data_IF_739811746899
#
_entry.id   IF_739811746899
#
_cell.length_a   1.000
_cell.length_b   1.000
_cell.length_c   1.000
_cell.angle_alpha   90.00
_cell.angle_beta   90.00
_cell.angle_gamma   90.00
#
_symmetry.space_group_name_H-M   'P 1'
#
loop_
_entity.id
_entity.type
_entity.pdbx_description
1 polymer ?
#
# COMPACT_ATOMS: atom_id res chain seq x y z
N UNK A 1 -34.44 -39.78 -29.79
CA UNK A 1 -34.11 -39.39 -28.79
C UNK A 1 -32.88 -38.80 -28.35
N UNK A 2 -32.00 -37.43 -28.40
CA UNK A 2 -31.03 -37.50 -28.28
C UNK A 2 -31.33 -36.11 -26.21
N UNK A 3 -30.35 -37.02 -25.56
CA UNK A 3 -30.37 -36.82 -24.40
C UNK A 3 -30.06 -35.32 -24.04
N UNK A 4 -30.42 -34.56 -22.75
CA UNK A 4 -30.49 -33.26 -22.51
C UNK A 4 -29.32 -32.75 -22.18
N UNK A 5 -28.72 -31.74 -23.18
CA UNK A 5 -27.25 -30.96 -22.71
C UNK A 5 -26.94 -31.12 -21.59
N UNK A 6 -26.07 -31.45 -20.91
CA UNK A 6 -25.02 -31.99 -19.50
C UNK A 6 -25.30 -33.10 -19.00
N UNK A 7 -25.50 -34.31 -19.89
CA UNK A 7 -25.44 -35.87 -18.75
C UNK A 7 -24.35 -36.33 -19.57
N UNK A 8 -23.31 -35.89 -20.06
CA UNK A 8 -21.90 -36.08 -20.53
C UNK A 8 -20.89 -35.91 -19.22
N UNK A 9 -19.91 -36.88 -19.19
CA UNK A 9 -19.17 -36.86 -18.32
C UNK A 9 -17.91 -35.54 -18.32
N UNK A 10 -18.40 -34.60 -18.38
CA UNK A 10 -17.83 -33.46 -18.38
C UNK A 10 -18.63 -32.00 -18.10
N UNK A 11 -18.72 -32.08 -17.27
CA UNK A 11 -19.91 -30.98 -16.76
C UNK A 11 -18.58 -29.81 -16.15
N UNK A 12 -18.43 -29.09 -17.41
CA UNK A 12 -17.65 -27.89 -17.17
C UNK A 12 -18.41 -26.95 -16.66
N UNK A 13 -18.62 -26.62 -15.52
CA UNK A 13 -20.21 -25.86 -14.86
C UNK A 13 -19.51 -25.36 -13.66
N UNK A 14 -18.27 -25.88 -13.08
CA UNK A 14 -17.68 -25.62 -11.46
C UNK A 14 -16.57 -25.10 -11.79
N UNK A 15 -16.10 -23.77 -11.42
CA UNK A 15 -14.50 -23.58 -11.48
C UNK A 15 -13.36 -24.56 -10.66
N UNK A 16 -12.88 -25.20 -11.36
CA UNK A 16 -12.14 -26.55 -11.19
C UNK A 16 -11.33 -25.31 -9.67
N UNK A 17 -10.54 -26.35 -8.89
CA UNK A 17 -10.11 -26.03 -7.70
C UNK A 17 -8.53 -25.09 -8.62
N UNK A 18 -8.19 -25.56 -9.63
CA UNK A 18 -7.10 -25.10 -10.08
C UNK A 18 -7.70 -23.75 -10.74
N UNK A 19 -9.34 -23.52 -11.41
CA UNK A 19 -9.18 -21.85 -11.64
C UNK A 19 -9.43 -21.02 -10.74
N UNK A 20 -10.17 -21.92 -8.77
CA UNK A 20 -10.29 -20.82 -8.09
C UNK A 20 -9.07 -20.33 -7.33
N UNK A 21 -7.99 -21.69 -7.69
CA UNK A 21 -6.35 -21.27 -7.24
C UNK A 21 -5.81 -20.23 -7.83
N UNK A 22 -6.06 -19.98 -9.65
CA UNK A 22 -5.58 -19.03 -10.23
C UNK A 22 -6.14 -17.56 -10.07
N UNK A 23 -7.61 -17.90 -9.63
CA UNK A 23 -8.13 -16.53 -9.52
C UNK A 23 -8.31 -15.89 -8.12
N UNK A 24 -7.71 -16.86 -7.04
CA UNK A 24 -7.18 -16.28 -5.85
C UNK A 24 -5.55 -15.57 -6.10
N UNK A 25 -4.87 -16.50 -6.54
CA UNK A 25 -3.77 -16.25 -7.17
C UNK A 25 -3.81 -14.70 -7.98
N UNK A 26 -4.42 -14.44 -8.82
CA UNK A 26 -4.73 -13.30 -9.69
C UNK A 26 -5.06 -11.99 -8.85
N UNK A 27 -5.93 -12.35 -7.55
CA UNK A 27 -6.48 -10.84 -7.04
C UNK A 27 -5.43 -11.01 -6.02
N UNK A 28 -4.48 -11.97 -5.36
CA UNK A 28 -3.73 -11.17 -4.47
C UNK A 28 -2.12 -10.67 -5.05
N UNK A 29 -2.26 -11.24 -6.78
CA UNK A 29 -1.01 -10.65 -7.36
C UNK A 29 -0.96 -9.21 -7.77
N UNK A 30 -2.33 -8.36 -7.55
CA UNK A 30 -2.30 -7.19 -8.06
C UNK A 30 -2.40 -6.01 -6.92
N UNK A 31 -2.04 -6.81 -5.67
CA UNK A 31 -2.57 -6.18 -4.90
C UNK A 31 -1.46 -4.54 -4.42
N UNK A 32 0.12 -5.65 -4.70
CA UNK A 32 1.40 -4.63 -4.49
C UNK A 32 1.17 -2.89 -4.50
N UNK A 33 0.29 -2.70 -6.00
CA UNK A 33 0.52 -1.39 -6.34
C UNK A 33 -0.63 -0.61 -5.60
N UNK A 34 -1.79 -1.47 -5.38
CA UNK A 34 -2.79 -0.31 -4.48
C UNK A 34 -2.63 -0.23 -3.02
N UNK A 35 -1.31 -1.04 -2.37
CA UNK A 35 -1.18 -0.86 -0.58
C UNK A 35 0.10 -0.02 -1.24
N UNK A 36 0.76 0.52 -2.00
CA UNK A 36 1.81 1.22 -2.43
C UNK A 36 1.37 2.34 -2.99
N UNK A 37 -0.21 2.61 -3.48
CA UNK A 37 -0.91 3.70 -3.55
C UNK A 37 -1.13 4.15 -2.39
N UNK A 38 -1.95 3.40 -1.80
CA UNK A 38 -2.77 3.95 -0.11
C UNK A 38 -1.57 4.12 1.09
N UNK A 39 -0.57 3.72 0.40
CA UNK A 39 0.70 4.21 1.69
C UNK A 39 0.83 5.87 1.36
N UNK A 40 1.09 5.91 -0.29
CA UNK A 40 1.49 7.66 -0.46
C UNK A 40 0.39 8.06 -0.37
N UNK A 41 -0.84 8.19 -0.37
CA UNK A 41 -1.80 8.50 0.13
C UNK A 41 -2.29 8.89 1.21
N UNK A 42 -1.74 7.82 2.08
CA UNK A 42 -1.75 8.05 3.48
C UNK A 42 -0.53 9.03 3.96
N UNK A 43 0.56 9.01 3.58
CA UNK A 43 1.84 9.85 3.86
C UNK A 43 1.33 11.19 2.75
N UNK A 44 1.09 11.56 2.01
CA UNK A 44 0.13 12.66 1.77
C UNK A 44 -0.88 13.70 2.75
N UNK A 45 -1.71 12.78 3.39
CA UNK A 45 -2.55 13.27 4.00
C UNK A 45 -2.07 13.68 5.62
N UNK A 46 -1.15 12.79 6.01
CA UNK A 46 -0.38 12.66 7.07
C UNK A 46 0.16 13.95 6.84
N UNK A 47 1.01 14.42 5.55
CA UNK A 47 2.26 16.07 5.46
C UNK A 47 0.88 16.93 5.63
N UNK A 48 0.44 16.91 4.24
CA UNK A 48 -0.49 17.99 4.68
C UNK A 48 -1.41 18.32 5.89
N UNK A 49 -1.96 16.70 6.46
CA UNK A 49 -2.77 17.73 7.69
C UNK A 49 -2.00 17.83 9.00
N UNK A 50 -0.74 17.69 9.09
CA UNK A 50 0.09 18.09 9.80
C UNK A 50 0.94 19.47 10.00
N UNK A 51 1.22 19.62 8.17
CA UNK A 51 1.94 21.00 7.83
C UNK A 51 0.79 22.01 8.03
N UNK A 52 -0.77 22.19 7.82
CA UNK A 52 -1.81 22.90 8.23
C UNK A 52 -1.68 23.40 9.74
N UNK A 53 -1.30 22.50 10.39
CA UNK A 53 -1.61 22.67 11.92
C UNK A 53 -0.65 23.93 12.50
N UNK A 54 0.45 23.09 11.81
CA UNK A 54 1.57 24.39 12.14
C UNK A 54 2.30 25.24 11.40
N UNK A 55 1.22 25.43 10.42
CA UNK A 55 1.62 26.70 9.34
C UNK A 55 0.74 27.70 9.76
N UNK A 56 -0.60 27.18 9.80
CA UNK A 56 -1.62 27.70 10.05
C UNK A 56 -2.09 28.64 11.54
N UNK A 57 -2.00 27.42 12.33
CA UNK A 57 -1.81 27.93 13.91
C UNK A 57 -0.96 27.69 15.15
N UNK A 58 -0.14 28.26 14.26
CA UNK A 58 1.42 27.96 15.46
C UNK A 58 0.98 28.51 16.35
N UNK A 59 0.25 29.29 17.24
CA UNK A 59 0.06 29.53 18.76
C UNK A 59 -0.64 28.28 18.85
N UNK A 60 -1.49 27.40 18.32
CA UNK A 60 -1.19 26.25 18.86
C UNK A 60 -0.39 24.96 18.73
N UNK A 61 0.40 24.60 17.88
CA UNK A 61 0.86 23.55 17.32
C UNK A 61 2.95 24.14 16.86
N UNK A 62 3.71 24.11 17.82
CA UNK A 62 4.80 24.47 17.22
C UNK A 62 5.27 24.22 16.54
N UNK A 63 6.25 24.64 15.30
CA UNK A 63 6.59 24.07 14.24
C UNK A 63 7.60 22.73 14.57
N UNK A 64 8.46 22.88 16.01
CA UNK A 64 9.27 22.04 15.96
C UNK A 64 8.40 20.24 16.21
N UNK A 65 7.65 20.41 16.87
CA UNK A 65 6.55 19.68 16.98
C UNK A 65 5.70 19.32 15.61
N UNK A 66 5.39 19.45 15.22
CA UNK A 66 4.49 19.72 13.78
C UNK A 66 5.68 18.76 13.14
N UNK A 67 6.64 18.95 12.97
CA UNK A 67 7.99 18.07 12.10
C UNK A 67 8.57 17.06 13.37
N UNK A 68 8.07 17.03 14.55
CA UNK A 68 8.54 15.60 15.03
C UNK A 68 7.38 14.36 14.44
N UNK A 69 6.08 15.56 14.83
CA UNK A 69 4.95 14.46 14.97
C UNK A 69 5.04 13.96 13.28
N UNK A 70 5.25 14.45 12.30
CA UNK A 70 5.17 14.22 10.71
C UNK A 70 6.66 12.94 10.35
N UNK A 71 7.24 12.92 11.68
CA UNK A 71 8.56 12.35 10.96
C UNK A 71 7.50 10.92 11.71
N UNK A 72 7.43 10.94 12.80
CA UNK A 72 7.12 9.77 13.73
C UNK A 72 6.06 9.19 12.93
N UNK A 73 4.79 9.26 12.23
CA UNK A 73 3.84 8.97 11.61
C UNK A 73 4.62 8.24 10.10
N UNK A 74 5.23 9.28 9.59
CA UNK A 74 5.59 8.86 8.09
C UNK A 74 6.53 7.46 8.46
N UNK A 75 7.13 7.10 9.62
CA UNK A 75 8.00 5.80 9.99
C UNK A 75 6.91 4.52 10.56
N UNK A 76 5.99 5.01 11.15
CA UNK A 76 4.75 4.03 11.50
C UNK A 76 4.01 3.88 10.17
N UNK A 77 3.60 4.86 9.55
CA UNK A 77 2.92 4.07 8.05
C UNK A 77 4.35 3.43 7.11
N UNK A 78 5.27 3.67 6.95
CA UNK A 78 5.94 3.12 6.77
C UNK A 78 6.73 1.64 6.78
N UNK A 79 6.31 1.02 8.24
CA UNK A 79 6.34 -0.35 8.58
C UNK A 79 5.34 -0.68 8.32
N UNK A 80 4.00 -0.22 8.76
CA UNK A 80 3.06 -0.74 7.93
C UNK A 80 2.74 -1.01 6.55
N UNK A 81 3.33 -0.01 5.55
CA UNK A 81 3.36 -0.55 4.36
C UNK A 81 4.61 -1.58 3.66
N UNK A 82 5.42 -2.08 4.74
CA UNK A 82 6.07 -3.06 4.39
C UNK A 82 5.53 -4.18 5.15
N UNK A 83 5.09 -4.24 6.11
CA UNK A 83 4.15 -5.38 6.34
C UNK A 83 3.71 -5.86 5.55
N UNK A 84 2.10 -4.75 5.13
CA UNK A 84 0.85 -5.19 4.06
C UNK A 84 1.53 -6.03 2.66
N UNK A 85 2.96 -5.25 2.15
CA UNK A 85 3.69 -5.90 0.68
C UNK A 85 3.67 -7.27 1.46
N UNK A 86 4.86 -7.60 2.36
CA UNK A 86 4.99 -8.68 2.95
C UNK A 86 4.03 -9.49 2.93
N UNK A 87 3.16 -9.38 3.85
CA UNK A 87 1.91 -10.01 3.75
C UNK A 87 1.07 -10.70 2.46
N UNK A 88 1.28 -9.75 1.35
CA UNK A 88 1.01 -9.84 0.35
C UNK A 88 1.91 -10.77 -0.75
N UNK A 89 2.82 -10.31 -0.59
CA UNK A 89 3.83 -11.12 -0.99
C UNK A 89 4.64 -13.05 -0.79
N UNK A 90 4.37 -12.89 0.47
CA UNK A 90 4.59 -14.10 1.01
C UNK A 90 3.86 -15.99 0.25
N UNK A 91 4.63 -16.83 0.31
CA UNK A 91 4.58 -17.66 -0.61
C UNK A 91 4.54 -17.47 -2.21
N UNK A 92 4.61 -16.00 -2.66
CA UNK A 92 5.10 -15.61 -4.01
C UNK A 92 6.20 -15.82 -4.48
N UNK A 93 6.46 -15.93 -5.64
CA UNK A 93 8.02 -15.81 -6.80
C UNK A 93 8.20 -14.52 -7.18
N UNK A 94 7.42 -13.01 -6.39
CA UNK A 94 7.44 -11.91 -6.67
C UNK A 94 8.27 -11.56 -5.62
N UNK A 95 8.79 -10.49 -6.72
CA UNK A 95 9.99 -9.60 -5.86
C UNK A 95 9.66 -7.77 -6.23
N UNK A 96 8.72 -7.03 -5.65
CA UNK A 96 8.74 -5.95 -5.52
C UNK A 96 9.53 -4.80 -4.49
N UNK A 97 10.66 -5.33 -4.33
CA UNK A 97 12.08 -4.82 -3.63
C UNK A 97 12.00 -3.24 -4.18
N UNK A 98 12.27 -3.30 -5.37
CA UNK A 98 12.47 -1.89 -6.33
C UNK A 98 11.80 -1.19 -6.26
N UNK A 99 10.55 -1.42 -6.20
CA UNK A 99 9.13 -0.34 -5.98
C UNK A 99 9.32 -0.28 -4.43
N UNK A 100 9.37 -0.58 -3.35
CA UNK A 100 9.56 -0.59 -1.95
C UNK A 100 10.87 0.12 -1.75
N UNK A 101 11.82 0.02 -2.07
CA UNK A 101 13.42 0.71 -2.27
C UNK A 101 12.98 2.45 -2.54
N UNK A 102 12.23 2.40 -3.97
CA UNK A 102 11.97 3.74 -4.72
C UNK A 102 10.58 4.32 -3.54
N UNK A 103 9.46 4.03 -3.29
CA UNK A 103 8.62 4.35 -2.59
C UNK A 103 9.55 5.32 -1.57
N UNK A 104 9.64 4.08 -0.72
CA UNK A 104 10.38 4.48 0.74
C UNK A 104 11.68 5.56 0.90
N UNK A 105 12.57 5.60 -0.25
CA UNK A 105 13.70 6.45 -0.47
C UNK A 105 12.85 7.70 -0.91
N UNK A 106 12.06 8.11 -1.88
CA UNK A 106 11.19 8.92 -1.91
C UNK A 106 10.24 9.47 -1.18
N UNK A 107 9.67 8.49 -0.24
CA UNK A 107 9.11 9.15 1.10
C UNK A 107 9.76 9.94 2.01
N UNK A 108 11.32 9.30 2.15
CA UNK A 108 12.06 9.82 3.34
C UNK A 108 12.94 10.86 2.93
N UNK A 109 13.20 10.89 1.22
CA UNK A 109 14.15 12.31 1.00
C UNK A 109 12.83 13.97 0.71
N UNK A 110 11.62 13.22 0.72
CA UNK A 110 10.93 14.35 0.96
C UNK A 110 10.71 14.82 2.48
N UNK A 111 10.65 13.80 3.36
CA UNK A 111 10.47 14.26 4.75
C UNK A 111 12.11 15.08 5.14
N UNK A 112 12.95 14.90 4.47
CA UNK A 112 14.14 15.40 4.71
C UNK A 112 14.32 16.50 4.19
N UNK A 113 13.48 17.00 3.09
CA UNK A 113 13.53 18.17 2.36
C UNK A 113 12.75 19.26 3.28
N UNK A 114 11.49 18.82 3.92
CA UNK A 114 10.45 19.71 4.78
C UNK A 114 11.06 19.97 5.91
N UNK A 115 11.76 18.74 6.47
CA UNK A 115 12.25 18.67 7.92
C UNK A 115 13.07 20.02 7.65
N UNK A 116 14.23 20.19 6.80
CA UNK A 116 15.21 21.30 6.55
C UNK A 116 15.32 22.16 6.01
N UNK A 117 14.10 23.05 5.43
CA UNK A 117 13.92 23.65 4.17
C UNK A 117 12.24 24.61 4.30
N UNK A 118 11.36 23.66 5.61
CA UNK A 118 10.00 24.27 5.89
C UNK A 118 9.85 24.55 6.86
N UNK A 119 9.67 25.91 7.88
CA UNK A 119 9.72 26.02 8.89
C UNK A 119 7.76 26.59 9.37
#
# INVERSE_FOLDING_TARGET
MALPKGFGSGGSGGASRADVEAMIGRRVENMVGIITLSYLGAFFATVFGTMVGYLYYPWAYASASGHFAMIVLTIVEAIGYLFCVKVVEEGSTKRSNGLIAGTLGGTTAFMLYVAMFIS
#
